data_IF_815981883099
#
_entry.id   IF_815981883099
#
_cell.length_a   1.000
_cell.length_b   1.000
_cell.length_c   1.000
_cell.angle_alpha   90.00
_cell.angle_beta   90.00
_cell.angle_gamma   90.00
#
_symmetry.space_group_name_H-M   'P 1'
#
loop_
_entity.id
_entity.type
_entity.pdbx_description
1 polymer ?
#
# COMPACT_ATOMS: atom_id res chain seq x y z
N UNK A 1 -1.53 -25.19 31.63
CA UNK A 1 -2.19 -25.97 30.35
C UNK A 1 -1.28 -25.87 28.96
N UNK A 2 -1.47 -27.57 28.48
CA UNK A 2 -0.58 -27.41 27.97
C UNK A 2 -0.65 -27.29 26.00
N UNK A 3 -2.16 -27.67 26.50
CA UNK A 3 -3.36 -27.65 24.90
C UNK A 3 -4.09 -26.90 24.73
N UNK A 4 -4.68 -25.73 23.98
CA UNK A 4 -5.20 -25.13 23.69
C UNK A 4 -6.06 -25.09 22.37
N UNK A 5 -7.45 -25.43 22.49
CA UNK A 5 -8.56 -25.10 21.38
C UNK A 5 -9.41 -24.93 21.73
N UNK A 6 -9.61 -23.84 20.84
CA UNK A 6 -10.75 -22.88 20.42
C UNK A 6 -11.67 -22.81 18.77
N UNK A 7 -12.41 -22.68 19.40
CA UNK A 7 -13.80 -23.04 18.09
C UNK A 7 -14.77 -21.65 17.87
N UNK A 8 -14.82 -21.16 17.23
CA UNK A 8 -16.02 -20.17 17.28
C UNK A 8 -16.89 -20.14 15.63
N UNK A 9 -18.52 -19.93 16.08
CA UNK A 9 -19.02 -19.82 14.57
C UNK A 9 -19.98 -18.70 14.84
N UNK A 10 -20.12 -18.28 13.76
CA UNK A 10 -20.67 -16.88 13.50
C UNK A 10 -22.06 -16.37 12.71
N UNK A 11 -22.76 -16.42 12.61
CA UNK A 11 -24.12 -16.31 11.68
C UNK A 11 -24.41 -14.79 11.61
N UNK A 12 -24.38 -13.77 10.04
CA UNK A 12 -24.07 -12.77 9.86
C UNK A 12 -25.69 -12.42 9.06
N UNK A 13 -26.53 -11.55 9.28
CA UNK A 13 -27.92 -11.17 8.59
C UNK A 13 -27.23 -9.87 7.57
N UNK A 14 -27.02 -9.86 6.43
CA UNK A 14 -26.85 -8.06 5.60
C UNK A 14 -28.72 -8.59 4.95
N UNK A 15 -29.45 -6.84 4.95
CA UNK A 15 -30.59 -6.75 4.46
C UNK A 15 -30.81 -6.61 3.32
N UNK A 16 -29.56 -5.66 2.91
CA UNK A 16 -29.12 -5.55 1.30
C UNK A 16 -29.01 -5.95 -0.04
N UNK A 17 -28.75 -7.33 0.00
CA UNK A 17 -28.87 -8.73 -0.37
C UNK A 17 -30.00 -9.13 -0.98
N UNK A 18 -30.35 -9.90 -2.32
CA UNK A 18 -31.55 -10.75 -2.32
C UNK A 18 -31.92 -11.81 -1.17
N UNK A 19 -33.37 -12.27 -1.24
CA UNK A 19 -33.44 -13.03 0.16
C UNK A 19 -32.84 -14.19 0.15
N UNK A 20 -32.31 -14.58 -0.95
CA UNK A 20 -31.21 -16.14 -0.68
C UNK A 20 -30.22 -15.44 -0.39
N UNK A 21 -29.65 -14.56 -0.43
CA UNK A 21 -28.33 -14.22 -0.43
C UNK A 21 -27.77 -13.03 1.31
N UNK A 22 -28.86 -13.14 2.06
CA UNK A 22 -28.49 -12.16 3.21
C UNK A 22 -27.86 -12.85 3.71
N UNK A 23 -27.58 -14.39 4.32
CA UNK A 23 -27.26 -15.08 5.59
C UNK A 23 -25.73 -15.39 5.19
N UNK A 24 -24.68 -15.24 5.93
CA UNK A 24 -23.46 -15.50 5.93
C UNK A 24 -23.22 -16.35 7.22
N UNK A 25 -22.80 -17.32 7.09
CA UNK A 25 -21.75 -18.59 7.83
C UNK A 25 -20.53 -18.65 7.83
N UNK A 26 -19.68 -18.05 9.28
CA UNK A 26 -18.70 -17.98 9.49
C UNK A 26 -18.11 -18.74 10.69
N UNK A 27 -17.05 -19.70 10.62
CA UNK A 27 -16.27 -20.49 11.71
C UNK A 27 -14.58 -20.23 11.70
N UNK A 28 -14.38 -20.31 12.95
CA UNK A 28 -12.95 -19.88 12.76
C UNK A 28 -12.18 -21.20 14.15
N UNK A 29 -11.37 -22.16 13.98
CA UNK A 29 -10.63 -22.75 14.89
C UNK A 29 -9.95 -22.32 15.23
N UNK A 30 -9.05 -22.39 16.28
CA UNK A 30 -7.31 -22.13 17.10
C UNK A 30 -6.58 -23.60 17.81
N UNK A 31 -5.74 -23.92 17.38
CA UNK A 31 -4.83 -24.92 18.40
C UNK A 31 -3.66 -23.80 18.93
N UNK A 32 -3.25 -24.63 19.99
CA UNK A 32 -2.11 -24.09 20.30
C UNK A 32 -1.56 -24.99 21.23
N UNK A 33 -0.28 -25.38 21.36
CA UNK A 33 0.46 -26.07 21.80
C UNK A 33 1.81 -25.51 22.68
N UNK A 34 1.68 -25.79 24.08
CA UNK A 34 2.74 -25.17 24.58
C UNK A 34 3.70 -26.65 25.48
N UNK A 35 4.54 -26.57 24.21
CA UNK A 35 5.82 -27.76 23.99
C UNK A 35 6.92 -27.47 25.36
N UNK A 36 7.06 -26.32 26.18
CA UNK A 36 7.91 -26.11 27.12
C UNK A 36 6.90 -26.60 28.67
N UNK A 37 5.99 -26.82 28.14
CA UNK A 37 5.29 -27.48 29.50
C UNK A 37 5.06 -29.13 29.28
N UNK A 38 5.44 -29.88 28.59
CA UNK A 38 6.06 -31.14 28.37
C UNK A 38 6.99 -31.64 29.56
N UNK A 39 6.55 -32.75 29.85
CA UNK A 39 7.98 -33.69 30.48
C UNK A 39 8.83 -33.78 29.94
N UNK A 40 8.75 -34.06 28.89
CA UNK A 40 10.86 -33.99 28.08
C UNK A 40 11.02 -32.88 28.10
N UNK A 41 10.67 -31.63 28.64
CA UNK A 41 11.08 -30.33 28.41
C UNK A 41 11.70 -29.87 30.04
N UNK A 42 11.31 -30.74 30.97
CA UNK A 42 11.37 -30.43 32.46
C UNK A 42 13.04 -30.51 32.36
N UNK A 43 13.85 -30.74 31.84
CA UNK A 43 15.15 -30.46 32.07
C UNK A 43 15.66 -29.45 31.24
N UNK A 44 15.06 -28.38 30.53
CA UNK A 44 15.57 -27.31 29.56
C UNK A 44 15.29 -25.82 30.41
N UNK A 45 15.86 -25.81 31.20
CA UNK A 45 15.74 -24.54 32.47
C UNK A 45 16.16 -23.18 31.68
N UNK A 46 16.70 -23.42 30.38
CA UNK A 46 16.54 -22.21 29.88
C UNK A 46 15.76 -21.80 28.79
N UNK A 47 15.04 -22.66 28.39
CA UNK A 47 13.62 -22.08 28.10
C UNK A 47 12.10 -22.15 29.19
N UNK A 48 11.75 -20.91 29.13
CA UNK A 48 11.03 -20.54 29.54
C UNK A 48 8.89 -20.80 28.67
N UNK A 49 9.27 -20.76 27.37
CA UNK A 49 8.04 -20.74 26.78
C UNK A 49 8.75 -21.38 25.63
N UNK A 50 8.29 -22.04 24.85
CA UNK A 50 7.88 -22.62 23.36
C UNK A 50 6.17 -22.71 23.45
N UNK A 51 5.71 -22.16 22.62
CA UNK A 51 3.82 -22.04 22.10
C UNK A 51 4.24 -22.39 20.32
N UNK A 52 3.96 -23.69 20.26
CA UNK A 52 3.03 -23.26 18.48
C UNK A 52 1.81 -23.07 18.46
N UNK A 53 0.95 -22.09 17.53
CA UNK A 53 -0.13 -21.70 17.91
C UNK A 53 -0.23 -21.92 16.08
N UNK A 54 -1.54 -22.50 15.60
CA UNK A 54 -2.44 -22.60 13.87
C UNK A 54 -3.73 -21.72 14.49
N UNK A 55 -4.21 -20.80 13.54
CA UNK A 55 -5.82 -20.44 13.63
C UNK A 55 -6.09 -20.92 12.28
N UNK A 56 -7.00 -21.22 11.96
CA UNK A 56 -7.69 -21.23 10.54
C UNK A 56 -9.32 -20.68 10.84
N UNK A 57 -9.74 -19.84 9.96
CA UNK A 57 -11.13 -19.50 9.44
C UNK A 57 -11.75 -18.73 8.42
N UNK A 58 -12.62 -19.08 7.94
CA UNK A 58 -14.13 -18.61 7.06
C UNK A 58 -14.41 -17.34 7.82
N UNK A 59 -14.29 -16.01 7.16
CA UNK A 59 -14.36 -14.57 7.34
C UNK A 59 -15.53 -13.82 6.28
N UNK A 60 -16.46 -13.30 6.24
CA UNK A 60 -17.29 -12.43 5.09
C UNK A 60 -17.45 -10.92 5.66
N UNK A 61 -17.22 -10.44 4.48
CA UNK A 61 -17.85 -8.57 4.39
C UNK A 61 -19.03 -8.44 3.51
N UNK A 62 -20.00 -7.99 3.94
CA UNK A 62 -21.54 -7.96 4.13
C UNK A 62 -21.30 -6.00 3.12
N UNK A 63 -20.35 -5.62 3.38
CA UNK A 63 -20.11 -3.76 2.94
C UNK A 63 -19.77 -4.29 1.56
N UNK A 64 -21.03 -3.78 0.23
CA UNK A 64 -20.39 -3.93 -1.17
C UNK A 64 -20.62 -2.29 -1.39
N UNK A 65 -19.57 -1.75 -2.33
CA UNK A 65 -20.05 -0.33 -2.93
C UNK A 65 -20.60 -0.74 -4.06
N UNK A 66 -21.62 -1.53 -4.10
CA UNK A 66 -22.88 -1.70 -5.27
C UNK A 66 -24.18 -0.37 -5.00
N UNK A 67 -23.95 0.24 -3.93
CA UNK A 67 -25.08 0.63 -3.30
C UNK A 67 -26.00 -0.14 -2.76
N UNK A 68 -27.17 0.58 -1.70
CA UNK A 68 -28.40 0.36 -1.35
C UNK A 68 -28.89 -0.65 -2.63
N UNK A 69 -29.13 -1.80 -2.11
CA UNK A 69 -30.26 -2.82 -2.77
C UNK A 69 -29.95 -3.27 -4.49
N UNK A 70 -28.27 -3.25 -4.90
CA UNK A 70 -28.18 -3.07 -6.10
C UNK A 70 -28.33 -4.73 -6.63
N UNK A 71 -29.30 -5.70 -5.64
CA UNK A 71 -30.18 -7.19 -6.32
C UNK A 71 -31.27 -6.35 -7.14
N UNK A 72 -31.57 -5.02 -6.78
CA UNK A 72 -32.92 -4.26 -7.32
C UNK A 72 -32.71 -3.24 -8.50
N UNK A 73 -33.39 -3.51 -9.74
CA UNK A 73 -33.07 -2.42 -11.00
C UNK A 73 -34.02 -1.63 -10.29
N UNK A 74 -33.47 -0.24 -10.35
CA UNK A 74 -33.95 0.96 -10.60
C UNK A 74 -34.29 1.75 -11.51
N UNK A 75 -35.27 2.54 -11.12
CA UNK A 75 -35.34 3.77 -12.76
C UNK A 75 -35.40 4.91 -11.73
N UNK A 76 -34.88 6.27 -13.31
CA UNK A 76 -35.33 7.56 -12.87
C UNK A 76 -36.03 8.16 -13.51
N UNK A 77 -36.67 9.39 -13.02
CA UNK A 77 -37.34 9.89 -13.97
C UNK A 77 -36.74 11.73 -14.27
N UNK A 78 -36.49 11.55 -15.52
CA UNK A 78 -35.42 13.02 -15.91
C UNK A 78 -36.53 13.75 -16.60
N UNK A 79 -36.76 15.00 -16.23
CA UNK A 79 -37.75 16.18 -16.64
C UNK A 79 -37.24 16.56 -17.90
N UNK A 80 -35.67 16.36 -18.16
CA UNK A 80 -34.60 17.30 -18.84
C UNK A 80 -34.63 16.92 -20.09
N UNK A 81 -34.70 15.40 -20.11
CA UNK A 81 -34.37 14.82 -20.95
C UNK A 81 -35.60 13.82 -21.59
N UNK A 82 -36.79 14.08 -21.59
CA UNK A 82 -37.89 13.86 -22.34
C UNK A 82 -37.42 14.42 -24.04
N UNK A 83 -38.18 13.06 -24.88
CA UNK A 83 -38.59 13.07 -26.11
C UNK A 83 -40.14 14.27 -26.13
N UNK A 84 -39.95 15.36 -27.14
CA UNK A 84 -41.30 16.09 -27.79
C UNK A 84 -42.20 15.39 -27.90
N UNK A 85 -43.33 14.93 -26.84
CA UNK A 85 -44.55 14.21 -27.85
C UNK A 85 -45.43 15.45 -27.95
N UNK A 86 -46.56 14.97 -28.44
CA UNK A 86 -47.67 15.63 -29.15
C UNK A 86 -47.88 16.80 -29.22
N UNK A 87 -48.87 17.47 -29.77
CA UNK A 87 -48.84 18.84 -30.49
C UNK A 87 -48.49 20.23 -29.94
N UNK A 88 -48.26 20.10 -28.50
CA UNK A 88 -46.96 21.35 -27.92
C UNK A 88 -45.69 21.18 -27.52
N UNK A 89 -45.22 20.23 -28.53
CA UNK A 89 -43.87 19.34 -28.54
C UNK A 89 -42.98 19.76 -27.14
N UNK A 90 -43.71 19.60 -25.60
CA UNK A 90 -43.53 19.78 -24.53
C UNK A 90 -42.60 18.38 -23.87
N UNK A 91 -41.77 18.81 -23.32
CA UNK A 91 -40.29 17.96 -23.32
C UNK A 91 -41.21 17.09 -22.06
N UNK A 92 -41.68 15.36 -22.51
CA UNK A 92 -42.23 14.52 -21.53
C UNK A 92 -41.18 13.74 -20.83
N UNK A 93 -42.07 13.98 -19.46
CA UNK A 93 -40.88 12.62 -18.51
C UNK A 93 -40.21 11.71 -19.33
N UNK A 94 -39.39 11.74 -18.93
CA UNK A 94 -38.14 10.28 -19.69
C UNK A 94 -38.25 9.42 -18.57
N UNK A 95 -38.65 8.11 -18.16
CA UNK A 95 -38.24 7.29 -17.29
C UNK A 95 -37.32 6.15 -17.56
N UNK A 96 -35.78 6.17 -17.18
CA UNK A 96 -35.07 5.79 -17.59
C UNK A 96 -34.08 4.67 -16.42
N UNK A 97 -33.86 3.72 -17.09
CA UNK A 97 -33.38 2.58 -16.71
C UNK A 97 -32.08 3.21 -15.50
N UNK A 98 -32.04 2.77 -14.77
CA UNK A 98 -30.77 3.40 -13.66
C UNK A 98 -29.60 2.02 -13.74
N UNK A 99 -28.20 2.78 -14.54
CA UNK A 99 -26.92 2.16 -14.82
C UNK A 99 -26.11 2.12 -13.28
N UNK A 100 -25.77 0.73 -12.83
CA UNK A 100 -25.32 -0.17 -13.48
C UNK A 100 -26.98 -0.87 -13.35
N UNK A 101 -27.00 -2.14 -14.57
CA UNK A 101 -27.85 -3.26 -14.30
C UNK A 101 -27.77 -3.93 -12.50
N UNK A 102 -29.17 -4.26 -12.35
CA UNK A 102 -29.15 -5.14 -11.28
C UNK A 102 -28.83 -6.55 -11.00
N UNK A 103 -28.11 -6.95 -9.98
CA UNK A 103 -27.59 -7.93 -9.83
C UNK A 103 -28.10 -9.06 -8.69
N UNK A 104 -29.18 -9.62 -8.83
CA UNK A 104 -29.81 -10.58 -8.11
C UNK A 104 -28.58 -11.68 -7.29
N UNK A 105 -27.38 -11.98 -7.61
CA UNK A 105 -26.62 -13.06 -7.23
C UNK A 105 -25.50 -12.63 -6.30
N UNK A 106 -25.67 -10.76 -5.93
CA UNK A 106 -25.14 -10.37 -4.75
C UNK A 106 -24.83 -10.95 -3.69
N UNK A 107 -23.45 -11.75 -3.05
CA UNK A 107 -23.29 -11.86 -2.15
C UNK A 107 -21.81 -11.54 -1.67
N UNK A 108 -22.09 -11.95 0.09
CA UNK A 108 -20.63 -11.75 0.77
C UNK A 108 -19.69 -12.01 0.15
N UNK A 109 -18.73 -11.23 0.01
CA UNK A 109 -17.50 -11.27 -0.05
C UNK A 109 -16.73 -12.17 1.23
N UNK A 110 -16.01 -13.22 0.66
CA UNK A 110 -15.37 -14.36 1.87
C UNK A 110 -14.02 -14.19 1.69
N UNK A 111 -13.41 -14.74 2.91
CA UNK A 111 -12.10 -14.77 3.22
C UNK A 111 -11.85 -16.07 4.16
N UNK A 112 -10.36 -17.50 3.21
CA UNK A 112 -10.43 -18.25 4.33
C UNK A 112 -8.81 -17.74 4.27
N UNK A 113 -8.53 -18.03 5.91
CA UNK A 113 -7.81 -17.10 6.78
C UNK A 113 -6.31 -18.11 7.69
N UNK A 114 -5.69 -18.11 7.01
CA UNK A 114 -4.53 -19.01 7.79
C UNK A 114 -3.63 -18.51 8.30
N UNK A 115 -3.24 -18.23 9.75
CA UNK A 115 -2.06 -17.82 10.66
C UNK A 115 -1.23 -19.14 11.16
N UNK A 116 -0.12 -19.17 11.46
CA UNK A 116 0.98 -20.17 12.42
C UNK A 116 1.48 -19.23 12.87
N UNK A 117 1.78 -19.11 14.27
CA UNK A 117 2.78 -18.64 14.99
C UNK A 117 3.49 -19.61 16.28
N UNK A 118 4.66 -18.88 16.10
CA UNK A 118 5.34 -19.45 17.26
C UNK A 118 5.61 -18.20 18.36
N UNK A 119 5.73 -18.41 19.52
CA UNK A 119 6.10 -17.49 20.31
C UNK A 119 7.19 -18.06 21.63
N UNK A 120 8.28 -17.77 21.62
CA UNK A 120 9.50 -18.19 22.47
C UNK A 120 10.06 -17.57 23.22
N UNK A 121 10.26 -17.86 24.77
CA UNK A 121 10.60 -17.23 25.52
C UNK A 121 11.70 -18.04 26.16
N UNK A 122 13.03 -17.46 26.55
CA UNK A 122 14.34 -18.01 27.02
C UNK A 122 15.14 -16.92 28.12
N UNK A 123 15.68 -17.58 28.83
CA UNK A 123 16.74 -17.07 29.59
C UNK A 123 15.95 -16.55 30.99
N UNK A 124 14.90 -16.58 31.69
CA UNK A 124 14.08 -16.00 32.68
C UNK A 124 13.27 -15.03 31.74
N UNK A 125 12.98 -15.02 30.87
CA UNK A 125 11.75 -13.86 30.20
C UNK A 125 12.97 -13.10 29.40
N UNK A 126 14.51 -12.54 29.62
CA UNK A 126 15.06 -11.75 29.01
C UNK A 126 15.10 -11.97 27.50
N UNK A 127 14.92 -12.78 26.65
CA UNK A 127 14.84 -13.07 24.92
C UNK A 127 13.42 -13.77 25.07
N UNK A 128 12.48 -12.65 24.03
CA UNK A 128 11.59 -13.29 23.74
C UNK A 128 11.05 -13.04 22.18
N UNK A 129 10.46 -14.05 21.55
CA UNK A 129 10.29 -14.18 20.10
C UNK A 129 9.44 -14.77 19.84
N UNK A 130 8.10 -13.66 18.74
CA UNK A 130 7.10 -14.02 18.66
C UNK A 130 7.14 -13.65 16.98
N UNK A 131 7.00 -14.97 16.68
CA UNK A 131 7.07 -15.12 14.66
C UNK A 131 5.38 -15.60 13.94
N UNK A 132 5.22 -14.53 13.16
CA UNK A 132 4.13 -15.43 12.58
C UNK A 132 3.75 -15.51 11.00
N UNK A 133 3.30 -16.32 10.90
CA UNK A 133 3.09 -16.71 9.13
C UNK A 133 1.84 -16.81 8.60
N UNK A 134 0.93 -15.46 7.96
CA UNK A 134 -0.09 -15.57 7.49
C UNK A 134 -0.25 -15.56 6.07
N UNK A 135 -1.65 -16.43 5.71
CA UNK A 135 -1.92 -16.62 4.58
C UNK A 135 -3.65 -16.68 4.22
N UNK A 136 -3.94 -15.39 3.57
CA UNK A 136 -5.20 -15.35 3.30
C UNK A 136 -5.74 -15.40 1.86
N UNK A 137 -6.77 -16.20 1.65
CA UNK A 137 -7.26 -15.92 0.38
C UNK A 137 -8.63 -15.72 0.36
N UNK A 138 -8.97 -14.52 -0.38
CA UNK A 138 -9.82 -14.10 -0.25
C UNK A 138 -10.35 -14.34 -2.08
N UNK A 139 -11.88 -14.53 -1.55
CA UNK A 139 -12.69 -15.04 -3.00
C UNK A 139 -14.15 -14.21 -2.86
N UNK A 140 -14.61 -14.17 -3.95
CA UNK A 140 -16.28 -14.04 -4.17
C UNK A 140 -15.80 -12.22 -4.32
N UNK A 141 -15.02 -11.91 -4.33
CA UNK A 141 -14.68 -10.28 -4.02
C UNK A 141 -15.51 -9.54 -5.27
N UNK A 142 -16.11 -8.02 -5.41
CA UNK A 142 -17.22 -7.97 -6.27
C UNK A 142 -16.36 -7.17 -6.89
N UNK A 143 -16.30 -7.65 -8.24
CA UNK A 143 -15.77 -6.79 -9.48
C UNK A 143 -16.39 -6.46 -10.45
N UNK A 144 -16.28 -5.11 -11.11
CA UNK A 144 -16.89 -5.01 -12.79
C UNK A 144 -15.81 -5.47 -13.83
N UNK A 145 -17.17 -6.36 -14.50
CA UNK A 145 -16.52 -7.07 -15.82
C UNK A 145 -15.54 -6.34 -16.55
N UNK A 146 -14.20 -6.80 -16.87
CA UNK A 146 -13.51 -5.75 -17.69
C UNK A 146 -14.30 -5.94 -19.32
N UNK A 147 -14.73 -6.97 -19.77
CA UNK A 147 -15.32 -6.88 -20.63
C UNK A 147 -16.87 -6.17 -20.81
N UNK A 148 -16.88 -4.90 -20.17
CA UNK A 148 -18.19 -4.49 -20.72
C UNK A 148 -18.80 -4.32 -22.39
N UNK A 149 -19.74 -5.17 -22.52
CA UNK A 149 -20.37 -4.58 -23.85
C UNK A 149 -21.52 -3.47 -24.08
N UNK A 150 -20.96 -1.91 -24.27
CA UNK A 150 -21.37 -0.81 -24.50
C UNK A 150 -22.69 -1.11 -25.58
N UNK A 151 -22.81 -2.51 -26.55
CA UNK A 151 -23.53 -3.03 -27.44
C UNK A 151 -25.07 -2.81 -26.86
N UNK A 152 -25.13 -3.32 -25.42
CA UNK A 152 -26.63 -3.22 -24.77
C UNK A 152 -26.77 -1.52 -24.43
N UNK A 153 -26.25 -0.89 -24.62
CA UNK A 153 -26.77 0.44 -23.85
C UNK A 153 -26.45 0.52 -22.33
N UNK A 154 -26.23 -0.16 -21.50
CA UNK A 154 -26.14 -0.46 -20.02
C UNK A 154 -25.00 -0.51 -19.26
N UNK A 155 -24.38 -0.75 -18.46
CA UNK A 155 -23.19 -1.27 -17.57
C UNK A 155 -23.78 -2.29 -17.14
N UNK A 156 -22.45 -3.34 -16.89
CA UNK A 156 -22.89 -4.71 -16.15
C UNK A 156 -22.23 -4.09 -15.00
N UNK A 157 -23.65 -5.00 -14.03
CA UNK A 157 -23.35 -4.60 -12.15
C UNK A 157 -21.50 -5.63 -12.05
N UNK A 158 -21.26 -5.29 -11.03
CA UNK A 158 -20.30 -5.73 -10.38
C UNK A 158 -20.61 -7.32 -9.62
N UNK A 159 -19.50 -8.17 -9.90
CA UNK A 159 -19.60 -9.87 -9.52
C UNK A 159 -19.13 -9.67 -8.69
N UNK A 160 -19.74 -11.04 -7.81
CA UNK A 160 -18.54 -11.58 -6.61
C UNK A 160 -17.65 -12.75 -7.75
N UNK A 161 -16.74 -12.59 -8.70
CA UNK A 161 -15.67 -13.10 -9.14
C UNK A 161 -14.27 -12.92 -8.59
N UNK A 162 -13.89 -11.73 -8.20
CA UNK A 162 -12.51 -11.37 -8.13
C UNK A 162 -12.11 -12.66 -6.89
N UNK A 163 -10.99 -12.89 -7.00
CA UNK A 163 -9.94 -13.80 -6.16
C UNK A 163 -8.25 -13.10 -5.71
N UNK A 164 -8.24 -12.45 -4.81
CA UNK A 164 -7.12 -12.32 -3.92
C UNK A 164 -6.40 -13.19 -2.89
N UNK A 165 -4.85 -13.39 -2.82
CA UNK A 165 -4.32 -13.71 -2.28
C UNK A 165 -3.16 -12.69 -1.26
N UNK A 166 -3.39 -12.67 -0.28
CA UNK A 166 -2.41 -11.97 0.80
C UNK A 166 -1.69 -13.01 1.50
N UNK A 167 -0.46 -12.39 1.62
CA UNK A 167 0.74 -13.72 2.95
C UNK A 167 1.35 -12.29 3.29
N UNK A 168 2.19 -13.27 4.23
CA UNK A 168 3.55 -12.57 4.40
C UNK A 168 3.66 -12.84 6.17
N UNK A 169 4.86 -12.42 6.90
CA UNK A 169 5.26 -12.84 8.06
C UNK A 169 5.59 -11.47 8.80
N UNK A 170 5.33 -11.92 10.34
CA UNK A 170 5.44 -10.81 10.96
C UNK A 170 6.48 -11.37 11.98
N UNK A 171 7.56 -10.15 12.98
CA UNK A 171 8.68 -10.73 13.44
C UNK A 171 8.84 -9.92 14.73
N UNK A 172 8.54 -9.97 15.72
CA UNK A 172 9.14 -9.33 17.07
C UNK A 172 9.98 -10.09 18.28
N UNK A 173 10.83 -9.11 18.37
CA UNK A 173 11.93 -9.66 19.03
C UNK A 173 12.13 -8.67 20.23
N UNK A 174 12.22 -9.09 21.57
CA UNK A 174 12.63 -8.13 22.51
C UNK A 174 13.84 -9.14 23.19
N UNK A 175 14.81 -8.41 23.41
CA UNK A 175 15.66 -8.94 24.72
C UNK A 175 15.98 -7.56 25.98
N UNK A 176 15.96 -8.46 26.73
CA UNK A 176 16.08 -7.38 28.14
C UNK A 176 16.78 -7.64 29.48
N UNK A 177 17.89 -7.18 29.63
CA UNK A 177 18.79 -7.85 30.76
C UNK A 177 19.16 -6.51 31.91
N UNK A 178 19.71 -7.08 32.68
CA UNK A 178 19.78 -6.17 34.36
C UNK A 178 21.29 -6.70 34.57
N UNK A 179 22.47 -5.80 34.27
CA UNK A 179 23.94 -5.76 34.91
C UNK A 179 23.91 -4.67 36.02
N UNK A 180 23.63 -5.52 37.45
CA UNK A 180 24.11 -4.42 38.23
C UNK A 180 22.99 -3.30 38.57
N UNK A 181 23.03 -2.23 37.97
CA UNK A 181 22.50 -1.18 38.45
C UNK A 181 22.00 -0.37 36.57
N UNK A 182 22.88 -1.07 35.45
CA UNK A 182 22.26 -1.08 34.25
C UNK A 182 21.12 -1.67 33.83
N UNK A 183 20.15 -1.39 33.46
CA UNK A 183 18.97 -1.93 32.61
C UNK A 183 19.42 -1.79 31.67
N UNK A 184 19.02 -2.42 30.49
CA UNK A 184 18.64 -1.55 29.44
C UNK A 184 17.89 -3.28 28.58
N UNK A 185 17.11 -2.74 27.08
CA UNK A 185 16.56 -3.45 26.07
C UNK A 185 16.64 -3.10 24.85
N UNK A 186 16.50 -3.71 23.96
CA UNK A 186 16.42 -3.90 22.54
C UNK A 186 15.02 -4.71 22.38
N UNK A 187 13.88 -3.74 21.57
CA UNK A 187 12.56 -4.80 20.87
C UNK A 187 12.96 -3.94 19.28
N UNK A 188 12.77 -4.72 18.44
CA UNK A 188 12.83 -5.09 16.87
C UNK A 188 11.66 -5.61 16.53
N UNK A 189 11.41 -5.10 16.23
CA UNK A 189 9.66 -5.87 14.91
C UNK A 189 9.97 -5.65 13.41
N UNK A 190 9.57 -6.43 12.60
CA UNK A 190 9.52 -6.54 11.14
C UNK A 190 7.86 -7.11 11.19
N UNK A 191 8.03 -6.50 9.78
CA UNK A 191 6.62 -7.36 8.74
C UNK A 191 6.84 -7.02 7.63
N UNK A 192 6.48 -8.09 7.01
CA UNK A 192 6.39 -8.16 5.29
C UNK A 192 5.45 -8.37 4.61
N UNK A 193 4.44 -7.81 4.25
CA UNK A 193 3.33 -8.32 3.10
C UNK A 193 3.27 -8.28 1.51
N UNK A 194 2.62 -9.50 0.98
CA UNK A 194 2.52 -9.06 -0.08
C UNK A 194 1.23 -10.10 -0.47
N UNK A 195 0.53 -9.16 -1.87
CA UNK A 195 -0.63 -9.82 -2.67
C UNK A 195 -0.68 -10.27 -3.61
N UNK A 196 -1.33 -11.25 -4.07
CA UNK A 196 -1.51 -11.65 -5.43
C UNK A 196 -2.93 -11.96 -6.27
N UNK A 197 -2.98 -11.11 -7.08
CA UNK A 197 -4.40 -11.35 -7.84
C UNK A 197 -4.53 -12.82 -8.32
N UNK A 198 -5.57 -13.48 -7.87
CA UNK A 198 -5.22 -14.57 -8.46
C UNK A 198 -6.46 -14.77 -9.54
N UNK A 199 -7.13 -14.47 -9.57
CA UNK A 199 -8.66 -13.54 -10.85
C UNK A 199 -9.30 -12.97 -10.74
N UNK A 200 -9.09 -12.37 -11.88
CA UNK A 200 -9.98 -11.14 -12.63
C UNK A 200 -10.74 -11.16 -13.54
N UNK A 201 -11.41 -10.77 -14.15
CA UNK A 201 -12.13 -10.76 -15.26
C UNK A 201 -11.52 -9.55 -16.18
N UNK A 202 -10.20 -9.81 -16.22
CA UNK A 202 -9.35 -8.72 -17.30
C UNK A 202 -10.01 -8.99 -18.72
N UNK A 203 -9.98 -7.37 -19.58
CA UNK A 203 -9.54 -7.73 -20.82
C UNK A 203 -9.08 -7.83 -21.58
N UNK A 204 -9.15 -9.21 -22.28
CA UNK A 204 -7.58 -9.41 -23.46
C UNK A 204 -6.51 -8.51 -23.86
N UNK A 205 -5.65 -9.39 -23.41
CA UNK A 205 -4.30 -8.09 -23.91
C UNK A 205 -3.05 -8.56 -24.33
N UNK A 206 -2.88 -8.02 -25.44
CA UNK A 206 -2.13 -9.41 -26.40
C UNK A 206 -0.62 -9.26 -25.79
N UNK A 207 0.56 -8.33 -25.03
CA UNK A 207 1.06 -8.84 -24.65
C UNK A 207 1.07 -9.30 -23.11
N UNK A 208 1.44 -10.01 -22.87
CA UNK A 208 1.53 -10.77 -21.19
C UNK A 208 2.03 -10.06 -19.86
N UNK A 209 3.17 -8.88 -20.58
CA UNK A 209 3.27 -7.94 -19.69
C UNK A 209 2.49 -6.81 -19.32
N UNK A 210 1.18 -6.89 -20.00
CA UNK A 210 0.16 -5.88 -19.27
C UNK A 210 -1.14 -6.84 -18.70
N UNK A 211 -0.73 -8.11 -18.43
CA UNK A 211 -1.42 -8.81 -17.54
C UNK A 211 -1.59 -8.80 -16.09
N UNK A 212 -2.70 -8.20 -15.67
CA UNK A 212 -3.00 -8.00 -14.15
C UNK A 212 -3.03 -9.41 -13.32
N UNK A 213 -3.56 -10.41 -13.85
CA UNK A 213 -3.62 -11.43 -12.88
C UNK A 213 -2.25 -12.03 -13.06
N UNK A 214 -2.15 -12.55 -11.52
CA UNK A 214 -0.91 -13.30 -11.28
C UNK A 214 0.18 -12.58 -10.69
N UNK A 215 0.05 -10.83 -10.71
CA UNK A 215 0.84 -10.04 -10.19
C UNK A 215 0.18 -9.33 -8.61
N UNK A 216 0.69 -8.87 -8.01
CA UNK A 216 0.62 -7.93 -6.82
C UNK A 216 -0.67 -7.30 -6.69
N UNK A 217 -1.51 -7.21 -6.20
CA UNK A 217 -2.49 -6.00 -6.26
C UNK A 217 -1.71 -4.37 -5.93
N UNK A 218 -2.40 -3.50 -6.25
CA UNK A 218 -1.98 -2.38 -6.60
C UNK A 218 -0.62 -2.54 -7.56
N UNK A 219 -0.12 -2.84 -7.95
CA UNK A 219 0.96 -2.25 -9.02
C UNK A 219 0.65 -1.35 -9.60
N UNK A 220 1.97 -0.78 -9.48
CA UNK A 220 2.05 0.63 -11.06
C UNK A 220 2.52 0.06 -12.40
N UNK A 221 1.54 0.33 -13.34
CA UNK A 221 1.99 0.17 -14.87
C UNK A 221 2.66 2.15 -15.59
N UNK A 222 2.77 1.48 -16.60
CA UNK A 222 3.57 2.99 -16.98
C UNK A 222 4.71 2.65 -17.99
N UNK A 223 5.09 3.68 -18.88
CA UNK A 223 5.86 3.16 -19.55
C UNK A 223 7.53 3.10 -18.90
N UNK A 224 8.44 2.86 -20.01
CA UNK A 224 9.32 2.62 -19.53
C UNK A 224 10.32 3.74 -19.96
N UNK A 225 11.29 4.64 -19.28
CA UNK A 225 11.63 5.74 -19.72
C UNK A 225 13.02 4.85 -20.08
N UNK A 226 13.71 5.41 -20.69
CA UNK A 226 15.34 5.67 -21.51
C UNK A 226 16.19 6.43 -21.78
N UNK A 227 15.70 7.16 -20.74
CA UNK A 227 16.70 8.87 -20.93
C UNK A 227 16.05 9.41 -21.42
N UNK A 228 16.65 11.10 -21.88
CA UNK A 228 16.52 11.95 -22.50
C UNK A 228 16.25 12.12 -24.19
N UNK A 229 16.02 12.44 -24.73
CA UNK A 229 16.38 13.20 -26.46
C UNK A 229 17.43 14.48 -26.27
N UNK A 230 18.29 13.84 -27.16
CA UNK A 230 19.08 15.00 -27.40
C UNK A 230 19.18 15.47 -28.53
N UNK A 231 18.79 15.28 -29.98
CA UNK A 231 18.13 16.20 -30.89
C UNK A 231 17.17 15.53 -31.46
N UNK A 232 17.11 17.11 -32.62
CA UNK A 232 15.98 16.40 -33.30
C UNK A 232 16.01 15.51 -34.42
N UNK A 233 16.89 15.13 -35.38
CA UNK A 233 17.22 14.20 -35.54
C UNK A 233 16.71 12.79 -34.94
N UNK A 234 17.18 12.46 -33.27
CA UNK A 234 16.88 11.53 -32.47
C UNK A 234 15.30 11.32 -32.25
N UNK A 235 14.69 12.20 -32.17
CA UNK A 235 13.11 12.04 -32.30
C UNK A 235 12.73 11.67 -33.78
N UNK A 236 13.39 11.84 -34.73
CA UNK A 236 12.61 11.70 -35.99
C UNK A 236 12.86 9.98 -36.01
N UNK A 237 14.19 9.78 -35.65
CA UNK A 237 14.07 8.31 -35.42
C UNK A 237 13.79 7.55 -34.80
N UNK A 238 13.14 7.98 -33.38
CA UNK A 238 12.44 7.17 -32.39
C UNK A 238 11.38 6.79 -32.42
N UNK A 239 10.77 5.94 -31.53
CA UNK A 239 9.34 5.26 -31.59
C UNK A 239 9.03 6.83 -30.78
N UNK A 240 7.93 7.15 -30.68
CA UNK A 240 7.16 8.35 -29.86
C UNK A 240 5.65 8.27 -29.28
N UNK A 241 5.36 8.67 -28.00
CA UNK A 241 4.23 8.88 -27.95
C UNK A 241 2.79 9.03 -29.23
N UNK A 242 2.19 8.20 -29.36
CA UNK A 242 1.29 8.52 -30.08
C UNK A 242 0.42 9.54 -30.35
N UNK A 243 0.13 10.43 -31.46
CA UNK A 243 -0.67 12.22 -31.29
C UNK A 243 0.15 13.73 -30.61
N UNK A 244 1.44 12.61 -30.26
CA UNK A 244 2.30 13.83 -30.14
C UNK A 244 3.08 14.70 -31.33
N UNK A 245 2.88 15.77 -31.14
CA UNK A 245 4.11 16.70 -32.43
C UNK A 245 4.69 17.50 -31.71
N UNK A 246 5.10 18.12 -30.55
CA UNK A 246 5.94 19.06 -30.24
C UNK A 246 7.22 18.17 -29.28
N UNK A 247 7.39 17.47 -29.72
CA UNK A 247 8.75 16.86 -28.78
C UNK A 247 9.81 17.64 -29.02
N UNK A 248 10.81 18.06 -28.23
CA UNK A 248 11.66 18.42 -28.04
C UNK A 248 12.89 17.72 -27.46
N UNK A 249 14.40 17.85 -28.08
CA UNK A 249 15.58 18.05 -27.41
C UNK A 249 15.19 18.08 -25.22
N UNK A 250 15.76 17.16 -24.75
CA UNK A 250 15.08 17.42 -23.28
C UNK A 250 13.97 16.72 -22.46
N UNK A 251 12.79 16.24 -23.57
CA UNK A 251 11.79 15.55 -23.07
C UNK A 251 12.37 14.01 -22.78
N UNK A 252 11.42 13.08 -22.27
CA UNK A 252 12.09 11.98 -21.99
C UNK A 252 11.39 10.89 -23.43
N UNK A 253 12.79 10.34 -23.49
CA UNK A 253 12.48 8.86 -24.76
C UNK A 253 12.01 7.96 -23.48
N UNK A 254 11.15 7.20 -24.42
CA UNK A 254 10.64 5.73 -24.11
C UNK A 254 10.63 4.60 -24.75
N UNK A 255 10.52 3.52 -23.78
CA UNK A 255 10.95 2.12 -24.08
C UNK A 255 10.06 1.73 -25.34
N UNK A 256 10.30 1.35 -26.81
CA UNK A 256 9.06 0.51 -27.52
C UNK A 256 9.27 -0.99 -26.65
N UNK A 257 8.45 -1.31 -25.74
CA UNK A 257 8.19 -2.53 -25.72
C UNK A 257 7.83 -4.04 -26.49
N UNK A 258 7.17 -3.68 -27.70
CA UNK A 258 6.33 -4.50 -28.02
C UNK A 258 7.08 -4.63 -29.81
N UNK A 259 7.82 -3.24 -30.24
CA UNK A 259 8.27 -2.96 -31.60
C UNK A 259 8.38 -3.05 -32.30
N UNK A 260 6.32 -2.02 -32.52
CA UNK A 260 5.31 -1.21 -33.15
C UNK A 260 6.25 0.10 -33.58
N UNK A 261 6.85 0.61 -33.00
CA UNK A 261 8.19 1.44 -33.44
C UNK A 261 6.82 2.68 -32.88
N UNK A 262 6.04 2.61 -32.38
CA UNK A 262 4.65 3.33 -31.69
C UNK A 262 4.37 3.40 -30.20
N UNK A 263 4.70 4.53 -29.44
CA UNK A 263 4.68 4.36 -28.13
C UNK A 263 3.14 4.56 -27.67
N UNK A 264 2.35 3.45 -27.30
CA UNK A 264 0.90 3.83 -26.67
C UNK A 264 0.87 2.66 -25.41
N UNK A 265 -0.61 2.58 -25.26
CA UNK A 265 -0.97 1.72 -24.17
C UNK A 265 -0.29 0.17 -24.15
N UNK A 266 0.05 -0.26 -25.15
CA UNK A 266 0.70 -1.66 -25.04
C UNK A 266 2.32 -1.84 -24.94
N UNK A 267 2.91 -0.55 -24.52
CA UNK A 267 3.92 -0.66 -24.20
C UNK A 267 4.08 -0.35 -22.62
N UNK A 268 3.47 -0.16 -21.95
CA UNK A 268 3.14 0.02 -20.57
C UNK A 268 3.27 -1.29 -19.64
N UNK A 269 4.25 -1.51 -18.79
CA UNK A 269 4.34 -2.69 -18.26
C UNK A 269 4.89 -2.39 -16.50
N UNK A 270 5.08 -3.14 -15.75
CA UNK A 270 5.01 -2.70 -13.80
C UNK A 270 5.92 -2.49 -13.67
N UNK A 271 6.24 -0.94 -13.15
CA UNK A 271 7.31 -0.12 -12.72
C UNK A 271 7.37 0.27 -11.53
N UNK A 272 6.49 -0.60 -11.04
CA UNK A 272 6.29 -0.59 -9.09
C UNK A 272 5.66 -0.96 -8.55
N UNK A 273 5.71 -1.29 -7.34
CA UNK A 273 4.51 -2.01 -6.20
C UNK A 273 4.54 -3.35 -6.21
N UNK A 274 5.80 -3.74 -7.49
CA UNK A 274 5.37 -5.49 -7.24
C UNK A 274 6.52 -6.64 -6.15
N UNK A 275 7.12 -5.57 -5.04
CA UNK A 275 8.01 -6.09 -4.48
C UNK A 275 6.80 -6.35 -3.10
N UNK A 276 7.34 -7.13 -2.40
CA UNK A 276 6.91 -7.16 -1.27
C UNK A 276 7.20 -6.26 -0.19
N UNK A 277 6.16 -5.54 0.40
CA UNK A 277 6.67 -4.14 1.02
C UNK A 277 6.69 -4.64 2.47
N UNK A 278 7.61 -3.99 3.20
CA UNK A 278 8.52 -4.36 4.78
C UNK A 278 8.06 -3.14 5.57
N UNK A 279 7.80 -3.17 6.57
CA UNK A 279 8.35 -1.87 7.83
C UNK A 279 9.12 -2.99 8.68
N UNK A 280 9.82 -1.94 10.01
CA UNK A 280 10.82 -2.51 10.86
C UNK A 280 10.63 -0.95 11.67
N UNK A 281 10.49 -1.78 12.69
CA UNK A 281 10.60 -0.53 13.89
C UNK A 281 12.36 -1.25 15.29
N UNK A 282 12.73 -0.72 15.31
CA UNK A 282 13.72 -1.08 16.69
C UNK A 282 13.33 0.07 18.07
N UNK A 283 13.17 -0.61 18.83
CA UNK A 283 13.16 0.29 19.85
C UNK A 283 14.90 -0.01 20.86
N UNK A 284 15.09 0.90 21.54
CA UNK A 284 16.14 0.40 22.37
C UNK A 284 16.24 2.06 23.87
N UNK A 285 16.39 1.15 25.10
CA UNK A 285 16.18 1.91 25.76
C UNK A 285 17.85 1.20 27.28
N UNK A 286 18.14 2.28 27.73
CA UNK A 286 18.73 1.88 28.99
C UNK A 286 18.77 3.01 30.46
N UNK A 287 18.41 2.52 31.24
CA UNK A 287 18.43 2.97 32.70
C UNK A 287 19.70 2.86 33.46
N UNK A 288 20.25 3.68 33.91
CA UNK A 288 21.60 3.85 34.57
C UNK A 288 21.53 4.79 35.56
N UNK A 289 22.29 4.72 37.02
CA UNK A 289 22.13 5.54 38.18
C UNK A 289 20.96 6.62 38.15
N UNK A 290 19.77 6.64 37.39
CA UNK A 290 18.92 7.85 37.59
C UNK A 290 19.11 8.15 36.02
N UNK A 291 20.09 7.78 34.82
CA UNK A 291 19.97 8.17 33.93
C UNK A 291 19.14 7.35 33.38
N UNK A 292 18.30 8.00 32.11
CA UNK A 292 17.18 6.86 31.60
C UNK A 292 17.95 7.12 29.79
N UNK A 293 17.38 7.10 28.86
CA UNK A 293 17.66 6.55 27.34
C UNK A 293 16.50 5.70 26.77
N UNK A 294 15.89 6.38 25.89
CA UNK A 294 15.06 5.39 24.75
C UNK A 294 14.91 5.99 23.66
N UNK A 295 15.08 5.10 22.54
CA UNK A 295 15.19 5.35 21.36
C UNK A 295 13.93 4.73 20.30
N UNK A 296 13.26 5.26 19.38
CA UNK A 296 12.52 4.65 18.61
C UNK A 296 13.45 4.52 17.26
N UNK A 297 13.76 3.61 16.21
CA UNK A 297 14.07 3.94 14.85
C UNK A 297 12.87 2.93 14.18
N UNK A 298 12.87 3.67 13.27
CA UNK A 298 11.49 2.83 12.11
C UNK A 298 12.15 3.58 11.01
N UNK A 299 11.63 2.26 9.92
CA UNK A 299 12.13 2.19 8.69
C UNK A 299 10.86 1.44 7.38
N UNK A 300 10.90 1.56 6.56
CA UNK A 300 10.50 0.85 5.56
C UNK A 300 11.34 0.48 4.13
N UNK A 301 11.55 -0.80 3.31
CA UNK A 301 11.90 -1.59 2.67
C UNK A 301 10.75 -1.83 1.73
N UNK A 302 11.24 -1.68 0.04
CA UNK A 302 10.52 -2.17 -0.87
C UNK A 302 9.40 -1.09 -0.86
N UNK A 303 9.51 0.29 -0.77
CA UNK A 303 8.44 0.95 -0.79
C UNK A 303 8.47 1.96 -2.24
N UNK A 304 7.79 2.18 -3.21
CA UNK A 304 8.01 3.15 -4.49
C UNK A 304 7.46 4.57 -4.16
N UNK A 305 7.33 5.54 -4.27
CA UNK A 305 6.92 6.79 -4.59
C UNK A 305 6.48 7.19 -6.20
N UNK A 306 5.22 7.33 -6.52
CA UNK A 306 5.43 8.10 -7.84
C UNK A 306 5.08 9.68 -7.72
N UNK A 307 6.05 10.72 -8.79
CA UNK A 307 6.38 11.91 -8.12
C UNK A 307 5.61 12.32 -9.59
N UNK A 308 4.81 12.03 -9.80
CA UNK A 308 4.47 12.51 -11.12
C UNK A 308 2.96 13.51 -11.30
N UNK A 309 2.76 13.59 -10.25
CA UNK A 309 1.69 14.46 -10.19
C UNK A 309 1.71 15.51 -8.75
N UNK A 310 3.12 15.63 -8.27
CA UNK A 310 3.26 16.63 -6.94
C UNK A 310 3.68 18.21 -7.73
N UNK A 311 3.50 19.00 -6.53
CA UNK A 311 3.71 20.22 -7.10
C UNK A 311 5.37 20.17 -7.74
N UNK A 312 6.47 19.56 -6.80
CA UNK A 312 7.54 19.70 -7.33
C UNK A 312 8.41 19.05 -8.76
N UNK A 313 7.21 18.44 -9.22
CA UNK A 313 7.32 18.53 -11.06
C UNK A 313 6.66 18.43 -11.43
N UNK A 314 5.63 19.75 -11.73
CA UNK A 314 5.04 20.67 -12.41
C UNK A 314 5.70 21.12 -13.67
N UNK A 315 6.68 22.13 -13.40
CA UNK A 315 7.05 22.99 -14.28
C UNK A 315 7.82 21.60 -15.37
N UNK A 316 8.22 20.50 -15.04
CA UNK A 316 8.27 19.35 -16.38
C UNK A 316 7.32 18.79 -17.04
N UNK A 317 6.29 19.05 -16.58
CA UNK A 317 4.79 18.20 -17.05
C UNK A 317 3.81 18.59 -17.42
N UNK A 318 3.54 20.05 -16.86
CA UNK A 318 2.00 20.47 -16.94
C UNK A 318 1.99 21.80 -18.39
N UNK A 319 0.91 21.39 -18.56
CA UNK A 319 0.04 22.27 -19.81
C UNK A 319 0.29 23.44 -19.50
N UNK A 320 1.31 24.48 -19.12
CA UNK A 320 1.49 25.98 -19.11
C UNK A 320 0.76 26.68 -18.06
N UNK A 321 0.32 25.87 -17.23
CA UNK A 321 -0.27 26.31 -15.53
C UNK A 321 0.66 26.34 -14.61
N UNK A 322 1.48 26.98 -14.57
CA UNK A 322 2.59 26.56 -13.62
C UNK A 322 2.01 27.85 -12.47
N UNK A 323 1.39 26.78 -11.04
CA UNK A 323 0.93 27.71 -10.29
C UNK A 323 2.06 27.67 -9.17
N UNK A 324 3.35 27.71 -9.43
CA UNK A 324 3.82 27.23 -8.34
C UNK A 324 5.15 28.05 -8.17
N UNK A 325 5.73 28.03 -7.45
CA UNK A 325 6.82 28.64 -6.84
C UNK A 325 8.70 27.89 -7.64
N UNK A 326 9.29 27.93 -8.36
CA UNK A 326 10.11 27.31 -8.59
C UNK A 326 10.71 26.75 -7.52
N UNK A 327 10.89 26.09 -7.45
CA UNK A 327 11.93 24.35 -6.26
C UNK A 327 13.68 24.16 -7.21
N UNK A 328 14.43 23.97 -6.29
CA UNK A 328 15.57 23.49 -6.46
C UNK A 328 16.19 22.80 -7.61
N UNK A 329 15.21 21.43 -7.32
CA UNK A 329 15.45 20.26 -8.41
C UNK A 329 15.32 20.53 -10.03
N UNK A 330 14.75 21.91 -9.93
CA UNK A 330 14.63 22.57 -11.46
C UNK A 330 16.11 23.24 -12.08
N UNK A 331 16.71 23.17 -11.33
CA UNK A 331 18.67 23.50 -11.30
C UNK A 331 19.23 22.44 -12.13
N UNK A 332 18.85 20.95 -11.60
CA UNK A 332 19.26 19.71 -12.45
C UNK A 332 18.41 19.62 -13.77
N UNK A 333 17.66 20.65 -14.29
CA UNK A 333 16.72 20.40 -16.01
C UNK A 333 17.81 19.72 -17.21
N UNK A 334 17.29 19.23 -17.81
CA UNK A 334 17.81 19.88 -19.50
C UNK A 334 18.06 20.72 -20.04
N UNK A 335 19.17 21.13 -20.90
CA UNK A 335 19.16 22.52 -21.50
C UNK A 335 20.66 21.76 -22.26
N UNK A 336 20.78 22.37 -23.40
CA UNK A 336 21.59 21.97 -23.97
C UNK A 336 23.22 21.78 -24.05
N UNK A 337 23.51 22.41 -22.73
CA UNK A 337 24.72 22.53 -21.61
C UNK A 337 24.63 21.94 -20.84
N UNK A 338 24.07 20.96 -20.25
CA UNK A 338 23.92 20.15 -19.55
C UNK A 338 22.81 19.15 -19.56
N UNK A 339 23.08 18.89 -21.02
CA UNK A 339 22.26 17.41 -21.81
C UNK A 339 23.01 16.02 -21.04
N UNK A 340 24.22 16.16 -20.72
CA UNK A 340 25.34 14.79 -20.38
C UNK A 340 25.16 14.79 -18.32
N UNK A 341 24.72 15.45 -18.03
CA UNK A 341 24.65 16.15 -16.63
C UNK A 341 23.48 15.99 -16.09
N UNK A 342 22.14 16.18 -16.61
CA UNK A 342 20.70 16.78 -16.50
C UNK A 342 20.12 15.28 -15.48
N UNK A 343 19.39 15.82 -14.30
CA UNK A 343 18.74 14.45 -13.87
C UNK A 343 17.32 14.80 -14.09
N UNK A 344 16.60 15.91 -14.40
CA UNK A 344 15.54 16.00 -15.04
C UNK A 344 14.95 16.32 -16.05
N UNK A 345 14.15 16.56 -17.09
CA UNK A 345 13.63 16.47 -18.25
C UNK A 345 13.78 18.42 -18.39
N UNK A 346 13.88 18.45 -19.39
CA UNK A 346 13.49 19.83 -19.73
C UNK A 346 12.51 20.66 -19.04
N UNK A 347 12.14 22.40 -19.19
CA UNK A 347 10.79 22.53 -18.72
C UNK A 347 9.90 22.77 -19.63
N UNK A 348 8.64 22.48 -19.89
CA UNK A 348 7.46 22.67 -20.40
C UNK A 348 6.85 24.16 -20.48
N UNK A 349 6.40 24.66 -21.35
CA UNK A 349 5.37 26.19 -21.02
C UNK A 349 4.49 25.59 -21.99
N UNK A 350 3.05 25.37 -21.94
CA UNK A 350 1.69 25.22 -22.59
C UNK A 350 1.53 23.74 -23.40
N UNK A 351 0.85 23.31 -22.96
CA UNK A 351 0.43 21.99 -23.45
C UNK A 351 1.18 20.78 -23.90
N UNK A 352 1.80 20.78 -22.84
CA UNK A 352 3.11 19.40 -23.34
C UNK A 352 3.21 18.71 -22.39
N UNK A 353 1.93 17.33 -22.43
CA UNK A 353 1.70 16.11 -21.15
C UNK A 353 3.20 15.04 -21.63
N UNK A 354 4.09 15.08 -22.92
CA UNK A 354 4.50 14.31 -23.08
C UNK A 354 5.95 13.59 -22.27
N UNK A 355 6.50 14.24 -21.09
CA UNK A 355 6.82 14.28 -20.12
C UNK A 355 6.45 13.41 -19.01
N UNK A 356 4.69 13.89 -18.90
CA UNK A 356 3.90 12.39 -17.92
C UNK A 356 3.39 11.46 -18.71
N UNK A 357 4.09 10.74 -19.85
CA UNK A 357 3.80 10.00 -20.67
C UNK A 357 1.87 10.14 -20.74
N UNK A 358 1.85 11.13 -21.70
CA UNK A 358 0.07 11.23 -21.94
C UNK A 358 -0.80 10.75 -20.72
N UNK A 359 -0.38 10.84 -19.33
CA UNK A 359 -1.63 10.32 -18.68
C UNK A 359 -1.75 9.35 -17.91
N UNK A 360 -0.68 8.68 -18.89
CA UNK A 360 -0.35 7.10 -18.00
C UNK A 360 1.24 7.43 -16.80
N UNK A 361 1.40 6.34 -15.90
CA UNK A 361 2.71 6.56 -15.00
C UNK A 361 4.02 6.96 -16.03
N UNK A 362 5.28 6.88 -15.97
CA UNK A 362 6.61 6.85 -16.16
C UNK A 362 7.40 6.46 -15.05
N UNK A 363 8.44 5.39 -15.16
CA UNK A 363 9.32 4.97 -15.13
C UNK A 363 10.11 5.87 -14.20
N UNK A 364 10.23 7.33 -15.20
CA UNK A 364 11.02 8.08 -14.80
C UNK A 364 10.81 8.97 -13.65
N UNK A 365 9.64 8.89 -13.32
CA UNK A 365 8.59 9.60 -11.99
C UNK A 365 8.80 8.59 -10.59
N UNK A 366 9.06 7.60 -11.18
CA UNK A 366 9.17 6.32 -9.57
C UNK A 366 10.53 6.52 -8.62
N UNK A 367 10.23 6.79 -7.28
CA UNK A 367 11.51 6.88 -6.54
C UNK A 367 11.40 5.83 -5.50
N UNK A 368 12.58 5.18 -5.64
CA UNK A 368 12.69 4.62 -4.15
C UNK A 368 12.19 5.36 -2.69
N UNK A 369 11.17 5.12 -2.21
CA UNK A 369 10.46 5.03 -0.59
C UNK A 369 11.52 4.64 0.36
N UNK A 370 12.38 3.74 0.17
CA UNK A 370 13.04 3.23 1.20
C UNK A 370 13.63 4.32 1.93
N UNK A 371 13.42 4.29 3.70
CA UNK A 371 14.24 4.94 4.20
C UNK A 371 14.24 4.50 6.24
N UNK A 372 15.23 5.01 6.42
CA UNK A 372 15.36 4.74 7.98
C UNK A 372 14.97 5.52 8.69
N UNK A 373 14.72 6.17 10.03
CA UNK A 373 14.31 7.38 10.76
C UNK A 373 14.93 7.14 12.50
N UNK A 374 15.35 8.09 13.02
CA UNK A 374 15.13 8.07 14.51
C UNK A 374 13.51 8.91 15.00
N UNK A 375 13.01 8.17 15.26
CA UNK A 375 11.67 8.65 14.88
C UNK A 375 11.20 9.15 16.50
N UNK A 376 12.03 8.66 17.33
CA UNK A 376 12.09 9.43 18.96
C UNK A 376 13.29 9.43 19.21
N UNK A 377 13.37 9.84 20.59
CA UNK A 377 14.66 9.79 21.20
C UNK A 377 13.78 10.72 22.90
N UNK A 378 14.25 10.28 24.01
CA UNK A 378 14.14 10.51 24.84
C UNK A 378 15.35 10.26 26.22
N UNK A 379 16.07 11.59 26.37
CA UNK A 379 17.06 10.99 27.55
C UNK A 379 15.94 12.01 28.64
N UNK A 380 16.32 11.29 29.61
CA UNK A 380 15.38 11.51 31.24
C UNK A 380 16.95 11.30 32.51
N UNK A 381 17.01 11.83 33.24
CA UNK A 381 17.44 12.28 34.60
C UNK A 381 16.68 12.13 35.69
N UNK A 382 16.80 11.20 36.41
CA UNK A 382 15.86 11.12 38.03
C UNK A 382 16.76 11.72 39.16
N UNK A 383 16.78 12.80 39.92
CA UNK A 383 17.73 13.17 40.70
C UNK A 383 17.29 12.45 42.18
N UNK A 384 18.93 11.62 42.53
CA UNK A 384 18.72 10.80 43.35
C UNK A 384 18.09 11.55 44.99
N UNK A 385 17.35 10.39 45.40
CA UNK A 385 16.04 10.01 46.32
C UNK A 385 16.93 11.05 47.63
N UNK A 386 17.63 10.80 47.87
CA UNK A 386 19.13 11.37 49.20
C UNK A 386 19.14 12.85 48.65
N UNK A 387 19.15 13.11 47.58
CA UNK A 387 19.32 14.70 47.09
C UNK A 387 17.67 15.47 47.17
N UNK A 388 16.67 14.83 46.76
CA UNK A 388 15.27 15.00 46.97
C UNK A 388 14.83 15.26 48.14
N UNK A 389 15.15 14.21 49.37
CA UNK A 389 14.72 14.16 50.15
C UNK A 389 15.52 15.77 51.29
N UNK A 390 16.78 15.62 51.35
CA UNK A 390 17.57 16.63 52.29
C UNK A 390 17.06 18.08 51.40
N UNK A 391 17.09 17.89 50.25
CA UNK A 391 16.76 20.05 49.44
C UNK A 391 15.29 19.93 49.13
N UNK A 392 14.53 19.29 48.45
CA UNK A 392 13.27 19.31 48.30
C UNK A 392 12.03 18.83 48.70
N UNK A 393 12.24 18.76 50.15
CA UNK A 393 11.20 18.21 51.41
C UNK A 393 10.64 16.68 50.68
N UNK A 394 11.38 15.75 49.81
CA UNK A 394 11.21 14.55 49.45
C UNK A 394 10.35 14.44 48.30
N UNK A 395 10.17 15.37 47.21
CA UNK A 395 9.94 15.19 46.08
C UNK A 395 10.43 14.88 45.08
N UNK A 396 9.98 13.97 44.06
CA UNK A 396 10.77 13.33 43.39
C UNK A 396 10.80 14.33 42.11
N UNK A 397 12.26 14.46 41.47
CA UNK A 397 12.08 15.39 40.05
C UNK A 397 12.63 14.62 39.36
N UNK A 398 12.35 14.69 38.40
CA UNK A 398 13.13 13.89 36.59
C UNK A 398 13.04 15.62 35.65
N UNK A 399 14.00 15.62 35.36
CA UNK A 399 14.51 16.44 33.92
C UNK A 399 14.42 15.40 32.76
N UNK A 400 14.06 15.98 31.78
CA UNK A 400 13.90 15.17 30.11
C UNK A 400 14.43 16.21 28.92
N UNK A 401 14.26 15.28 28.07
CA UNK A 401 14.53 16.42 26.71
C UNK A 401 14.11 15.08 25.89
N UNK A 402 13.19 15.33 25.23
CA UNK A 402 12.80 14.40 23.55
C UNK A 402 13.08 15.18 22.31
N UNK A 403 13.27 14.64 21.84
CA UNK A 403 13.59 14.79 20.23
C UNK A 403 12.37 13.97 19.49
N UNK A 404 12.20 14.27 18.23
CA UNK A 404 11.39 13.98 17.16
C UNK A 404 11.72 14.20 15.88
N UNK A 405 12.07 12.65 15.05
CA UNK A 405 12.74 13.34 13.29
C UNK A 405 13.57 13.43 13.47
N UNK A 406 14.73 13.53 14.17
CA UNK A 406 15.93 14.09 14.32
C UNK A 406 17.08 13.83 13.33
N UNK A 407 17.07 12.67 13.32
CA UNK A 407 17.70 11.44 11.93
C UNK A 407 16.93 11.21 10.53
N UNK A 408 17.09 11.27 9.54
CA UNK A 408 16.37 10.41 8.43
C UNK A 408 17.12 10.29 7.23
N UNK A 409 17.34 9.23 7.07
CA UNK A 409 17.85 8.76 5.99
C UNK A 409 16.84 8.33 4.82
N UNK A 410 16.47 8.70 3.66
CA UNK A 410 16.11 8.43 2.92
C UNK A 410 16.43 7.89 1.53
N UNK A 411 15.74 7.38 0.35
CA UNK A 411 16.29 7.16 -0.68
C UNK A 411 15.83 8.32 -1.79
N UNK A 412 14.71 8.80 -1.24
CA UNK A 412 14.34 9.86 -1.96
C UNK A 412 13.92 11.17 -0.85
N UNK A 413 15.38 12.01 -1.26
CA UNK A 413 15.26 13.70 0.04
C UNK A 413 14.04 14.61 -0.80
N UNK A 414 13.63 14.13 -1.87
CA UNK A 414 12.36 15.19 -2.55
C UNK A 414 11.38 15.38 -1.57
N UNK A 415 11.15 14.69 -0.94
CA UNK A 415 9.95 14.19 -0.14
C UNK A 415 9.98 13.29 1.16
N UNK A 416 9.10 14.22 2.14
CA UNK A 416 8.88 13.05 3.70
C UNK A 416 8.54 11.34 3.20
N UNK A 417 9.93 10.56 3.80
CA UNK A 417 9.34 9.21 3.18
C UNK A 417 7.85 8.92 4.06
N UNK A 418 7.78 9.33 5.00
CA UNK A 418 6.38 8.58 5.51
C UNK A 418 4.92 9.32 5.26
N UNK A 419 5.10 10.50 4.06
CA UNK A 419 3.85 10.69 3.29
C UNK A 419 3.48 10.03 2.36
N UNK A 420 2.07 9.23 2.42
CA UNK A 420 1.61 8.56 1.10
C UNK A 420 1.18 9.88 0.48
N UNK A 421 1.30 9.28 -0.96
CA UNK A 421 0.42 10.23 -2.15
C UNK A 421 -0.64 9.26 -2.43
N UNK A 422 -1.63 9.71 -1.86
CA UNK A 422 -2.81 8.77 -2.21
C UNK A 422 -3.60 9.45 -3.77
#
# INVERSE_FOLDING_TARGET
>A
EKYFVQAALSESYFNRYAPGNRWGTFYAFGFGWDISKENFMEDANWLDQLKIRGTFGKTGNGMDNSGYYGYRQTFSSNVAAGYPMGTNLGMGNLTTENTPLANPYLTWEKAYKLNVGVDLSLFNNRLKLTADYYNDKYFDLLQSRGKSIQLIGQYYPAENIGKVRRFGGELSLTYQDRVSNFNYYISANWSCDQSKLLYMDEQYVPEEYLRQTGRPVGVMYGLVADGFFTSKEEIENSPVIEGFKNIQPGDIKYKDLNGDKVINEFDRTVIGGDKPYSYFGINLGFEWKGLECSMLWQGAYNRDYYLGDVTLTEGFQQNGQFYGQAYENMLGRWTPETAETATFPRLTAGGNNYNRGNGWNSSFWLRSGNYIRLKNISLGYNLPDSFCRNNLGGLRVKLFVNGQNLFTKSACDLVDPEVSFT
#
